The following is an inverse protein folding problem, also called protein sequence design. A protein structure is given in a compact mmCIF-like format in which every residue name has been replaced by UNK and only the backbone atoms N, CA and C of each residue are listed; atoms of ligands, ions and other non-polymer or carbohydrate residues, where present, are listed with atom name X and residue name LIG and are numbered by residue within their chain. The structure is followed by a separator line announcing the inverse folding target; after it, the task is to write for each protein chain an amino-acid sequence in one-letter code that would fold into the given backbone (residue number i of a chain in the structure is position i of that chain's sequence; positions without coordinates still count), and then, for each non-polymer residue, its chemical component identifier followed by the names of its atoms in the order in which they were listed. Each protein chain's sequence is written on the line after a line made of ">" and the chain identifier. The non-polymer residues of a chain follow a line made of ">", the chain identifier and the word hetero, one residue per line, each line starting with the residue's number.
data_IF_877068683580
#
_entry.id   IF_877068683580
#
_cell.length_a   1.000
_cell.length_b   1.000
_cell.length_c   1.000
_cell.angle_alpha   90.00
_cell.angle_beta   90.00
_cell.angle_gamma   90.00
#
_symmetry.space_group_name_H-M   'P 1'
#
loop_
_entity.id
_entity.type
_entity.pdbx_description
1 polymer ?
#
# COMPACT_ATOMS: atom_id res chain seq x y z
N UNK A 1 -4.08 8.00 24.65
CA UNK A 1 -4.27 7.93 23.91
C UNK A 1 -3.29 7.08 22.69
N UNK A 2 -2.21 7.50 23.40
CA UNK A 2 -1.14 6.06 22.93
C UNK A 2 -1.33 4.68 23.42
N UNK A 3 -1.51 4.15 24.61
CA UNK A 3 -1.82 2.70 24.36
C UNK A 3 -2.80 2.25 23.83
N UNK A 4 -3.56 2.87 23.57
CA UNK A 4 -5.72 2.83 22.55
C UNK A 4 -4.95 2.82 21.31
N UNK A 5 -3.97 3.61 20.51
CA UNK A 5 -3.21 3.34 19.28
C UNK A 5 -2.50 2.18 19.10
N UNK A 6 -1.46 1.65 20.12
CA UNK A 6 -0.61 0.79 20.10
C UNK A 6 -1.47 -0.47 19.75
N UNK A 7 -2.42 -0.83 20.72
CA UNK A 7 -3.15 -1.91 20.53
C UNK A 7 -3.96 -1.95 19.21
N UNK A 8 -4.57 -0.98 18.69
CA UNK A 8 -4.91 -1.14 17.75
C UNK A 8 -4.49 -2.01 16.59
N UNK A 9 -3.05 -1.12 16.43
CA UNK A 9 -1.54 -1.08 15.58
C UNK A 9 -1.47 -3.16 15.81
N UNK A 10 -1.47 -3.33 16.61
CA UNK A 10 -0.82 -4.60 17.06
C UNK A 10 -2.14 -5.61 16.27
N UNK A 11 -3.70 -5.41 16.52
CA UNK A 11 -4.58 -5.90 16.07
C UNK A 11 -4.51 -6.01 14.62
N UNK A 12 -4.73 -4.94 13.69
CA UNK A 12 -4.04 -4.87 12.59
C UNK A 12 -3.01 -5.40 11.77
N UNK A 13 -1.69 -5.41 12.38
CA UNK A 13 -0.23 -6.04 12.31
C UNK A 13 -1.13 -8.02 12.21
N UNK A 14 -1.71 -8.10 13.43
CA UNK A 14 -1.56 -9.72 13.84
C UNK A 14 -2.90 -10.25 11.95
N UNK A 15 -3.79 -9.12 12.00
CA UNK A 15 -5.26 -9.46 10.91
C UNK A 15 -4.51 -9.60 9.71
N UNK A 16 -3.24 -8.42 9.47
CA UNK A 16 -2.99 -9.18 8.00
C UNK A 16 -2.48 -9.82 7.46
N UNK A 17 -0.95 -10.46 8.82
CA UNK A 17 -0.37 -11.53 8.86
C UNK A 17 -1.49 -12.62 8.90
N UNK A 18 -1.69 -13.15 9.25
CA UNK A 18 -3.09 -13.80 9.15
C UNK A 18 -3.95 -14.04 8.02
N UNK A 19 -4.16 -12.90 7.51
CA UNK A 19 -5.08 -12.97 5.70
C UNK A 19 -3.71 -13.39 4.72
N UNK A 20 -2.57 -12.85 4.93
CA UNK A 20 -1.41 -13.13 3.93
C UNK A 20 -1.23 -14.60 4.07
N UNK A 21 -1.26 -14.88 5.24
CA UNK A 21 -0.71 -16.49 5.33
C UNK A 21 -1.64 -17.45 5.72
N UNK A 22 -2.67 -16.94 5.05
CA UNK A 22 -4.06 -18.21 5.33
C UNK A 22 -3.69 -19.24 3.70
N UNK A 23 -4.30 -19.75 4.18
CA UNK A 23 -3.72 -21.74 2.86
C UNK A 23 -5.28 -20.86 2.00
N UNK A 24 -6.27 -20.04 2.15
CA UNK A 24 -6.80 -19.77 0.89
C UNK A 24 -6.01 -18.48 0.32
N UNK A 25 -5.27 -17.60 0.50
CA UNK A 25 -4.23 -17.13 -0.23
C UNK A 25 -3.38 -17.39 -1.12
N UNK A 26 -2.69 -18.73 0.15
CA UNK A 26 -1.34 -19.02 -0.92
C UNK A 26 -1.74 -20.93 -1.36
N UNK A 27 -2.84 -21.12 -0.87
CA UNK A 27 -2.72 -22.36 -1.62
C UNK A 27 -4.01 -22.14 -2.99
N UNK A 28 -5.12 -21.43 -3.20
CA UNK A 28 -5.75 -21.39 -4.58
C UNK A 28 -4.61 -20.48 -5.38
N UNK A 29 -3.51 -19.31 -4.72
CA UNK A 29 -2.49 -19.37 -5.68
C UNK A 29 -1.40 -20.44 -5.71
N UNK A 30 -0.95 -21.15 -6.11
CA UNK A 30 0.28 -22.22 -6.19
C UNK A 30 1.43 -21.24 -6.69
N UNK A 31 2.23 -21.25 -5.93
CA UNK A 31 3.97 -20.79 -5.86
C UNK A 31 4.41 -20.92 -7.18
N UNK A 32 4.78 -22.12 -7.55
CA UNK A 32 5.09 -22.57 -8.97
C UNK A 32 4.33 -21.97 -10.04
N UNK A 33 3.00 -21.97 -9.79
CA UNK A 33 2.24 -21.42 -11.23
C UNK A 33 1.81 -20.16 -11.09
N UNK A 34 2.33 -18.96 -10.23
CA UNK A 34 2.08 -17.31 -9.69
C UNK A 34 2.98 -16.70 -8.98
N UNK A 35 4.45 -17.19 -9.11
CA UNK A 35 5.40 -16.36 -8.23
C UNK A 35 5.26 -15.27 -8.03
N UNK A 36 5.33 -14.13 -9.22
CA UNK A 36 4.73 -13.23 -9.46
C UNK A 36 3.57 -12.69 -8.48
N UNK A 37 2.27 -13.15 -8.87
CA UNK A 37 1.55 -12.56 -7.97
C UNK A 37 1.76 -12.75 -6.45
N UNK A 38 1.93 -13.62 -5.83
CA UNK A 38 2.66 -13.41 -4.32
C UNK A 38 3.82 -12.44 -4.16
N UNK A 39 4.54 -12.44 -4.88
CA UNK A 39 5.65 -11.32 -4.67
C UNK A 39 4.95 -9.64 -4.16
N UNK A 40 3.76 -9.32 -5.36
CA UNK A 40 2.77 -8.08 -4.98
C UNK A 40 2.17 -8.11 -3.48
N UNK A 41 1.59 -9.03 -3.24
CA UNK A 41 0.63 -9.83 -2.01
C UNK A 41 1.74 -9.19 -0.90
N UNK A 42 2.79 -10.14 -1.05
CA UNK A 42 3.85 -9.85 0.24
C UNK A 42 4.57 -8.49 0.20
N UNK A 43 4.61 -7.69 -1.22
CA UNK A 43 5.25 -6.40 -1.29
C UNK A 43 4.22 -5.25 -0.94
N UNK A 44 2.53 -5.00 -0.89
CA UNK A 44 2.09 -4.77 -0.36
C UNK A 44 1.39 -4.49 0.95
N UNK A 45 1.49 -5.99 1.90
CA UNK A 45 1.85 -5.77 3.39
C UNK A 45 2.53 -5.68 3.64
N UNK A 46 3.95 -5.68 3.13
CA UNK A 46 4.88 -5.26 4.38
C UNK A 46 5.06 -3.60 4.15
N UNK A 47 4.96 -2.27 2.49
CA UNK A 47 4.65 -1.39 2.84
C UNK A 47 3.49 -0.70 3.46
N UNK A 48 2.45 -1.45 3.37
CA UNK A 48 1.58 -0.86 4.41
C UNK A 48 1.55 -1.33 6.08
N UNK A 49 2.04 -1.93 6.29
CA UNK A 49 2.90 -2.12 7.54
C UNK A 49 3.89 -0.63 7.97
N UNK A 50 4.43 -0.97 7.33
CA UNK A 50 5.25 0.50 7.25
C UNK A 50 4.85 1.41 7.44
N UNK A 51 3.54 2.25 6.97
CA UNK A 51 3.11 2.95 6.50
C UNK A 51 1.96 3.23 7.82
N UNK A 52 1.29 2.35 8.09
CA UNK A 52 0.25 2.41 8.63
C UNK A 52 0.81 2.32 10.20
N UNK A 53 1.51 1.80 10.40
CA UNK A 53 1.86 1.11 11.75
C UNK A 53 3.67 1.88 12.23
N UNK A 54 3.98 2.35 11.47
CA UNK A 54 5.17 2.78 11.63
C UNK A 54 5.91 2.26 12.73
N UNK A 55 6.83 0.98 12.92
CA UNK A 55 7.57 0.02 13.43
C UNK A 55 9.04 0.83 13.16
N UNK A 56 9.57 0.97 14.59
CA UNK A 56 10.54 1.36 14.85
C UNK A 56 12.18 0.42 15.02
N UNK A 57 11.81 -0.51 15.19
CA UNK A 57 12.47 -1.45 15.69
C UNK A 57 12.29 -3.04 14.53
N UNK A 58 12.27 -4.02 15.21
CA UNK A 58 12.52 -5.29 14.80
C UNK A 58 11.13 -5.67 13.66
N UNK A 59 10.57 -4.92 13.72
CA UNK A 59 9.62 -5.36 12.30
C UNK A 59 9.96 -4.56 11.01
N UNK A 60 10.48 -3.10 11.50
CA UNK A 60 11.35 -2.50 10.73
C UNK A 60 12.02 -3.01 9.70
N UNK A 61 13.34 -3.65 10.72
CA UNK A 61 14.30 -4.39 10.32
C UNK A 61 13.86 -5.46 9.25
N UNK A 62 12.64 -6.16 9.73
CA UNK A 62 12.18 -7.66 8.65
C UNK A 62 12.23 -6.43 7.68
N UNK A 63 11.34 -5.43 7.54
CA UNK A 63 10.48 -5.12 6.54
C UNK A 63 11.62 -4.28 5.27
N UNK A 64 12.67 -4.35 5.86
CA UNK A 64 13.78 -3.39 5.06
C UNK A 64 14.75 -4.40 4.75
N UNK A 65 14.72 -5.36 5.32
CA UNK A 65 15.41 -6.60 5.08
C UNK A 65 14.67 -7.47 3.78
N UNK A 66 13.43 -7.68 4.02
CA UNK A 66 12.47 -7.75 2.94
C UNK A 66 12.63 -7.18 1.55
N UNK A 67 12.58 -5.82 1.91
CA UNK A 67 12.68 -4.50 0.46
C UNK A 67 14.03 -5.00 -0.02
N UNK A 68 15.44 -4.85 0.85
CA UNK A 68 16.67 -5.18 0.13
C UNK A 68 16.36 -6.74 -0.54
N UNK A 69 16.21 -7.90 0.12
CA UNK A 69 16.29 -8.76 -0.20
C UNK A 69 15.47 -9.29 -2.07
N UNK A 70 14.93 -8.45 -2.05
CA UNK A 70 14.05 -8.52 -3.14
C UNK A 70 14.89 -7.42 -4.60
N UNK A 71 14.87 -6.62 -4.20
CA UNK A 71 15.64 -5.69 -5.12
C UNK A 71 17.14 -5.62 -5.37
N UNK A 72 17.89 -5.92 -4.33
CA UNK A 72 19.00 -6.07 -4.37
C UNK A 72 19.99 -7.41 -5.14
N UNK A 73 19.07 -7.56 -5.30
CA UNK A 73 19.42 -9.19 -6.27
C UNK A 73 18.68 -9.49 -7.43
N UNK A 74 18.70 -8.88 -8.54
CA UNK A 74 18.04 -8.95 -9.78
C UNK A 74 18.13 -10.48 -10.41
N UNK A 75 18.92 -10.94 -10.33
CA UNK A 75 19.56 -12.18 -10.76
C UNK A 75 19.02 -13.20 -10.49
N UNK A 76 18.52 -13.56 -8.96
CA UNK A 76 17.73 -14.60 -8.74
C UNK A 76 16.61 -14.86 -9.19
N UNK A 77 16.32 -15.92 -9.49
CA UNK A 77 14.80 -16.57 -10.18
C UNK A 77 13.43 -16.35 -9.15
N UNK A 78 12.66 -16.00 -9.64
CA UNK A 78 11.34 -15.49 -9.27
C UNK A 78 11.11 -16.09 -8.03
N UNK A 79 11.16 -17.99 -8.04
CA UNK A 79 10.39 -18.69 -7.15
C UNK A 79 11.46 -18.34 -5.75
N UNK A 80 12.44 -18.05 -5.99
CA UNK A 80 13.81 -17.88 -4.66
C UNK A 80 13.07 -16.24 -4.16
N UNK A 81 12.79 -15.93 -5.02
CA UNK A 81 12.10 -14.22 -4.60
C UNK A 81 11.04 -14.11 -3.76
N UNK A 82 10.47 -15.40 -4.12
CA UNK A 82 9.12 -15.55 -3.59
C UNK A 82 9.61 -16.00 -1.53
N UNK A 83 10.27 -17.33 -2.29
CA UNK A 83 10.10 -17.84 -0.57
C UNK A 83 11.36 -16.83 0.21
N UNK A 84 12.25 -16.04 -0.13
CA UNK A 84 12.73 -15.31 0.23
C UNK A 84 11.77 -13.99 1.15
N UNK A 85 11.16 -13.57 0.23
CA UNK A 85 9.44 -12.67 0.71
C UNK A 85 9.11 -13.73 1.96
N UNK A 86 8.62 -14.64 1.80
CA UNK A 86 7.54 -15.15 2.53
C UNK A 86 8.25 -15.77 3.85
N UNK A 87 9.82 -16.23 3.84
CA UNK A 87 10.63 -16.12 4.97
C UNK A 87 10.26 -15.20 5.70
N UNK A 88 10.70 -13.92 5.13
CA UNK A 88 10.04 -12.68 6.20
C UNK A 88 9.09 -12.55 6.60
N UNK A 89 7.88 -12.54 5.81
CA UNK A 89 6.73 -12.86 6.35
C UNK A 89 6.05 -13.93 7.28
N UNK A 90 7.23 -14.62 7.65
CA UNK A 90 6.51 -15.76 8.65
C UNK A 90 7.35 -15.41 10.30
N UNK A 91 8.07 -14.31 9.80
CA UNK A 91 9.11 -13.91 11.13
C UNK A 91 8.33 -12.78 11.61
N UNK A 92 7.59 -12.22 11.14
CA UNK A 92 6.29 -11.32 11.93
C UNK A 92 5.77 -12.38 12.72
N UNK A 93 5.25 -13.88 12.66
CA UNK A 93 4.54 -14.55 13.59
C UNK A 93 5.26 -14.65 14.58
N UNK A 94 6.64 -15.10 15.06
CA UNK A 94 7.29 -15.13 16.17
C UNK A 94 7.76 -13.90 16.89
N UNK A 95 7.11 -12.34 16.52
CA UNK A 95 7.23 -11.12 17.31
C UNK A 95 6.20 -10.91 18.71
N UNK A 96 7.11 -11.28 19.53
CA UNK A 96 6.30 -11.38 20.86
C UNK A 96 5.28 -9.88 21.19
N UNK A 97 4.26 -10.05 21.43
CA UNK A 97 3.25 -9.08 21.84
C UNK A 97 4.08 -7.78 22.34
N UNK A 98 4.58 -8.04 23.55
CA UNK A 98 5.37 -6.94 24.34
C UNK A 98 6.57 -5.96 23.44
N UNK A 99 7.43 -6.97 22.89
CA UNK A 99 8.47 -5.98 22.14
C UNK A 99 7.76 -5.41 21.07
N UNK A 100 6.73 -5.95 20.26
CA UNK A 100 5.83 -5.24 19.14
C UNK A 100 5.76 -4.37 19.83
N UNK A 101 5.12 -3.52 21.19
CA UNK A 101 4.40 -2.58 21.56
C UNK A 101 5.39 -1.59 21.91
N UNK A 102 6.64 -2.16 22.03
CA UNK A 102 7.77 -1.35 22.82
C UNK A 102 8.16 -0.79 21.24
N UNK A 103 8.24 -1.31 20.46
CA UNK A 103 8.17 -0.66 19.18
C UNK A 103 7.58 0.43 18.57
N UNK A 104 6.22 0.67 19.35
CA UNK A 104 4.85 1.75 18.63
C UNK A 104 5.36 2.85 19.68
N UNK A 105 6.35 3.56 19.85
CA UNK A 105 6.49 4.86 20.56
C UNK A 105 6.75 5.86 19.66
N UNK A 106 5.85 6.88 20.29
CA UNK A 106 6.28 8.21 19.11
C UNK A 106 7.54 8.89 19.32
N UNK A 107 8.24 8.67 18.02
CA UNK A 107 9.47 9.64 17.91
C UNK A 107 8.70 11.01 17.04
N UNK A 108 9.73 11.45 17.43
CA UNK A 108 9.63 13.22 16.34
C UNK A 108 11.21 12.82 15.57
N UNK A 109 10.40 11.91 14.35
CA UNK A 109 11.61 11.82 13.12
C UNK A 109 13.00 12.38 13.17
N UNK A 110 13.36 10.75 13.59
CA UNK A 110 14.75 10.46 12.73
C UNK A 110 14.35 11.02 11.19
N UNK A 111 15.54 11.66 10.42
CA UNK A 111 15.65 11.66 8.83
C UNK A 111 15.41 10.46 8.26
N UNK A 112 14.77 10.24 7.93
CA UNK A 112 14.70 8.93 6.62
C UNK A 112 14.78 9.81 5.54
N UNK A 113 16.17 9.67 5.35
CA UNK A 113 16.73 10.51 3.68
C UNK A 113 16.21 9.90 2.66
N UNK A 114 14.78 9.63 2.24
CA UNK A 114 14.13 9.25 0.87
C UNK A 114 14.61 10.35 -0.04
N UNK A 115 15.17 9.93 -0.86
CA UNK A 115 15.58 10.40 -2.03
C UNK A 115 14.56 11.48 -2.96
N UNK A 116 14.77 12.47 -3.30
CA UNK A 116 13.84 12.53 -3.83
C UNK A 116 13.77 12.03 -5.21
N UNK A 117 12.92 11.78 -6.22
CA UNK A 117 12.65 11.44 -7.62
C UNK A 117 12.10 12.23 -8.26
N UNK A 118 12.37 12.36 -9.69
CA UNK A 118 11.54 12.70 -10.74
C UNK A 118 10.67 12.22 -10.85
N UNK A 119 9.24 13.20 -11.05
CA UNK A 119 8.19 12.32 -11.11
C UNK A 119 7.65 11.87 -12.05
N UNK A 120 8.25 11.47 -13.27
CA UNK A 120 8.30 10.68 -14.64
C UNK A 120 9.04 9.70 -14.05
N UNK A 121 9.53 9.12 -13.19
CA UNK A 121 10.49 7.78 -12.74
C UNK A 121 9.29 6.76 -11.99
N UNK A 122 8.54 7.83 -11.47
CA UNK A 122 7.26 6.99 -10.50
C UNK A 122 6.04 7.06 -11.58
N UNK A 123 6.07 8.04 -12.47
CA UNK A 123 4.64 7.56 -13.88
C UNK A 123 5.40 6.39 -14.60
N UNK A 124 6.59 6.20 -14.67
CA UNK A 124 7.04 5.02 -15.37
C UNK A 124 6.72 3.43 -15.04
N UNK A 125 6.78 3.44 -13.47
CA UNK A 125 7.07 2.28 -12.73
C UNK A 125 5.55 2.14 -12.71
N UNK A 126 4.40 3.28 -12.42
CA UNK A 126 3.19 3.14 -13.04
C UNK A 126 2.73 2.68 -14.15
N UNK A 127 2.87 2.85 -15.26
CA UNK A 127 3.07 2.23 -16.21
C UNK A 127 3.68 0.86 -16.89
N UNK A 128 4.45 0.44 -16.47
CA UNK A 128 4.86 -1.14 -16.12
C UNK A 128 3.88 -1.63 -15.54
N UNK A 129 3.49 -1.38 -14.37
CA UNK A 129 2.44 -2.52 -13.46
C UNK A 129 1.00 -2.55 -13.78
N UNK A 130 0.77 -1.10 -14.67
CA UNK A 130 -0.68 -0.71 -15.20
C UNK A 130 -0.75 -1.93 -16.38
N UNK A 131 0.31 -1.98 -17.02
CA UNK A 131 0.33 -2.73 -17.91
C UNK A 131 0.30 -4.37 -17.67
N UNK A 132 1.16 -4.57 -16.78
CA UNK A 132 1.08 -6.16 -15.72
C UNK A 132 -0.17 -6.38 -15.43
N UNK A 133 -0.93 -5.44 -14.98
CA UNK A 133 -2.50 -5.70 -14.25
C UNK A 133 -3.80 -6.58 -15.08
N UNK A 134 -3.79 -5.89 -16.52
CA UNK A 134 -4.15 -6.40 -17.57
C UNK A 134 -4.40 -8.14 -18.12
N UNK A 135 -3.23 -8.67 -17.70
CA UNK A 135 -3.30 -10.24 -17.47
C UNK A 135 -3.86 -10.98 -16.27
N UNK A 136 -3.84 -9.93 -14.98
CA UNK A 136 -4.73 -10.51 -13.92
C UNK A 136 -5.74 -10.20 -14.25
N UNK A 137 -6.89 -9.44 -14.84
CA UNK A 137 -7.62 -8.69 -15.21
C UNK A 137 -8.47 -9.44 -15.59
N UNK A 138 -7.92 -10.18 -16.87
CA UNK A 138 -8.41 -11.15 -17.79
C UNK A 138 -8.31 -12.76 -17.65
N UNK A 139 -7.92 -12.68 -16.42
CA UNK A 139 -7.70 -14.21 -15.33
C UNK A 139 -8.56 -14.07 -14.31
N UNK A 140 -8.97 -13.01 -14.04
CA UNK A 140 -10.22 -12.65 -12.65
C UNK A 140 -9.27 -13.04 -11.48
N UNK A 141 -8.48 -12.47 -11.37
CA UNK A 141 -7.36 -12.55 -10.70
C UNK A 141 -7.63 -10.92 -9.40
N UNK A 142 -8.58 -10.73 -9.18
CA UNK A 142 -8.85 -9.53 -8.68
C UNK A 142 -8.28 -8.97 -7.18
N UNK A 143 -7.74 -9.88 -6.19
CA UNK A 143 -7.05 -9.87 -4.91
C UNK A 143 -5.53 -9.48 -5.45
N UNK A 144 -5.04 -10.10 -6.62
CA UNK A 144 -3.35 -9.51 -7.29
C UNK A 144 -3.55 -8.20 -7.83
N UNK A 145 -4.68 -7.76 -7.91
CA UNK A 145 -5.04 -6.40 -8.76
C UNK A 145 -4.59 -5.71 -7.53
N UNK A 146 -5.53 -5.59 -6.34
CA UNK A 146 -5.65 -5.13 -5.64
C UNK A 146 -4.30 -4.55 -4.64
N UNK A 147 -3.57 -6.06 -4.51
CA UNK A 147 -2.31 -6.16 -3.92
C UNK A 147 -0.98 -5.56 -5.28
N UNK A 148 -1.43 -5.13 -6.21
CA UNK A 148 -0.52 -4.62 -7.07
C UNK A 148 -0.69 -2.92 -7.19
N UNK A 149 -2.09 -2.21 -6.70
CA UNK A 149 -2.31 -1.35 -6.37
C UNK A 149 -2.02 -0.85 -5.23
N UNK A 150 -2.31 -1.64 -4.15
CA UNK A 150 -1.54 -1.23 -3.09
C UNK A 150 0.42 -1.57 -2.72
N UNK A 151 0.73 -2.21 -3.38
CA UNK A 151 2.02 -2.49 -3.56
C UNK A 151 2.83 -0.77 -4.49
N UNK A 152 2.02 -0.26 -5.46
CA UNK A 152 2.37 1.10 -6.39
C UNK A 152 2.50 2.03 -5.06
N UNK A 153 1.25 2.00 -4.16
CA UNK A 153 1.40 3.00 -3.54
C UNK A 153 2.05 3.18 -2.46
N UNK A 154 2.06 1.55 -1.36
CA UNK A 154 3.29 1.50 -0.26
C UNK A 154 4.98 1.63 -0.70
N UNK A 155 5.21 0.85 -1.85
CA UNK A 155 6.48 0.88 -2.74
C UNK A 155 7.09 2.73 -2.87
N UNK A 156 5.98 3.43 -2.95
CA UNK A 156 6.71 4.91 -3.37
C UNK A 156 6.42 5.84 -2.29
N UNK A 157 5.63 5.67 -0.78
CA UNK A 157 5.44 6.08 0.34
C UNK A 157 7.06 5.98 0.60
N UNK A 158 7.39 4.34 0.75
CA UNK A 158 8.73 3.31 1.50
C UNK A 158 9.89 4.44 0.81
N UNK A 159 10.07 4.27 -0.49
CA UNK A 159 11.11 4.74 -0.82
C UNK A 159 11.72 6.16 -1.42
N UNK A 160 10.77 7.08 -1.74
CA UNK A 160 10.35 8.22 -1.88
C UNK A 160 9.94 9.24 -1.32
N UNK A 161 10.40 10.70 -1.25
CA UNK A 161 10.22 12.05 -0.44
C UNK A 161 8.93 12.23 -2.15
N UNK A 162 7.71 12.12 -1.50
CA UNK A 162 6.90 12.30 -2.73
C UNK A 162 6.66 13.73 -3.25
N UNK A 163 6.16 14.21 -4.25
CA UNK A 163 5.10 15.67 -4.13
C UNK A 163 4.16 15.39 -3.05
N UNK A 164 3.75 16.57 -2.95
CA UNK A 164 2.22 16.53 -1.50
C UNK A 164 1.72 16.01 -1.91
N UNK A 165 0.87 16.06 -3.80
CA UNK A 165 -0.34 16.32 -3.94
C UNK A 165 -0.31 14.76 -4.14
N UNK A 166 0.83 13.60 -4.65
CA UNK A 166 1.04 12.54 -4.33
C UNK A 166 1.12 11.78 -3.42
N UNK A 167 1.76 12.33 -1.83
CA UNK A 167 1.56 12.25 -0.84
C UNK A 167 0.07 11.66 -0.05
N UNK A 168 -0.71 12.90 -0.43
CA UNK A 168 -2.14 13.32 0.15
C UNK A 168 -2.81 12.22 -0.52
N UNK A 169 -2.68 12.16 -2.34
CA UNK A 169 -3.60 11.06 -2.71
C UNK A 169 -3.48 9.44 -2.24
N UNK A 170 -2.14 9.17 -1.88
CA UNK A 170 -1.58 7.96 -1.10
C UNK A 170 -2.23 7.35 0.02
N UNK A 171 -1.95 8.65 0.95
CA UNK A 171 -2.74 8.51 2.26
C UNK A 171 -4.04 8.45 2.28
N UNK A 172 -4.80 8.97 1.32
CA UNK A 172 -6.28 8.95 0.70
C UNK A 172 -6.59 7.33 0.31
N UNK A 173 -5.99 6.92 -0.38
CA UNK A 173 -5.54 5.36 -0.91
C UNK A 173 -5.68 4.29 0.74
N UNK A 174 -5.23 4.80 1.18
CA UNK A 174 -5.25 3.77 2.40
C UNK A 174 -6.32 4.61 3.33
N UNK A 175 -6.60 5.15 3.38
CA UNK A 175 -8.04 5.47 4.54
C UNK A 175 -8.85 4.94 3.44
N UNK A 176 -9.30 4.33 2.59
CA UNK A 176 -10.26 4.05 1.58
C UNK A 176 -9.94 2.49 1.57
N UNK A 177 -9.11 2.15 1.32
CA UNK A 177 -8.36 0.47 1.46
C UNK A 177 -8.69 -0.18 3.02
N UNK A 178 -7.98 0.84 4.13
CA UNK A 178 -8.33 0.25 5.83
C UNK A 178 -9.17 1.50 6.04
N UNK A 179 -10.66 1.68 5.81
CA UNK A 179 -11.59 2.42 6.68
C UNK A 179 -11.04 2.02 7.95
N UNK A 180 -11.87 0.60 8.39
CA UNK A 180 -11.59 0.07 9.81
C UNK A 180 -10.58 0.65 10.62
N UNK A 181 -9.29 0.49 10.48
CA UNK A 181 -7.87 0.78 10.90
C UNK A 181 -8.11 2.52 11.69
N UNK A 182 -8.45 3.16 10.69
CA UNK A 182 -8.35 4.83 10.54
C UNK A 182 -9.95 5.04 11.62
N UNK A 183 -10.99 4.69 11.19
CA UNK A 183 -12.08 4.64 12.33
C UNK A 183 -11.74 4.08 13.71
N UNK A 184 -11.21 2.96 13.84
CA UNK A 184 -10.95 2.35 15.11
C UNK A 184 -9.49 3.49 15.98
N UNK A 185 -8.99 4.07 14.94
CA UNK A 185 -8.29 5.15 15.60
C UNK A 185 -8.65 6.27 16.23
N UNK A 186 -9.91 6.53 15.63
CA UNK A 186 -10.84 7.66 16.55
C UNK A 186 -11.06 8.37 14.96
N UNK A 187 -10.67 8.52 13.83
CA UNK A 187 -10.60 9.14 13.10
C UNK A 187 -12.14 9.06 12.40
N UNK A 188 -12.85 10.78 11.73
CA UNK A 188 -14.09 10.26 11.39
C UNK A 188 -14.05 10.02 10.09
N UNK A 189 -14.47 8.81 9.50
CA UNK A 189 -14.32 8.39 8.20
C UNK A 189 -15.39 8.29 7.52
N UNK A 190 -16.23 8.60 6.06
CA UNK A 190 -17.22 8.15 5.37
C UNK A 190 -17.26 6.91 5.13
N UNK A 191 -15.78 6.20 5.09
CA UNK A 191 -15.77 4.77 4.23
C UNK A 191 -15.94 3.81 5.39
N UNK A 192 -16.86 2.65 5.00
CA UNK A 192 -16.96 1.41 6.07
C UNK A 192 -16.54 -0.02 5.13
N UNK A 193 -16.64 -0.96 5.93
CA UNK A 193 -16.03 -2.65 5.02
C UNK A 193 -17.24 -2.59 4.72
N UNK A 194 -17.25 -1.85 3.40
CA UNK A 194 -18.95 -2.34 2.38
C UNK A 194 -17.91 -2.62 1.06
N UNK A 195 -17.98 -3.83 0.63
CA UNK A 195 -17.50 -3.94 -1.04
C UNK A 195 -18.21 -3.00 -2.25
N UNK A 196 -18.71 -1.75 -1.41
CA UNK A 196 -19.82 -1.05 -2.51
C UNK A 196 -19.11 0.37 -2.62
N UNK A 197 -18.35 0.62 -3.18
CA UNK A 197 -17.31 1.52 -3.74
C UNK A 197 -18.20 2.67 -4.34
N UNK A 198 -19.67 2.33 -4.99
CA UNK A 198 -20.21 3.66 -5.19
C UNK A 198 -20.93 4.35 -4.55
N UNK A 199 -21.25 4.02 -3.54
CA UNK A 199 -21.93 4.56 -2.25
C UNK A 199 -20.83 6.10 -1.51
N UNK A 200 -19.95 5.23 -1.79
CA UNK A 200 -18.47 6.59 -1.32
C UNK A 200 -17.92 7.34 -2.65
N UNK A 201 -18.53 7.47 -3.69
CA UNK A 201 -18.28 8.53 -4.23
C UNK A 201 -18.22 9.33 -4.73
N UNK A 202 -19.35 10.10 -4.19
CA UNK A 202 -19.39 11.84 -3.62
C UNK A 202 -18.09 12.13 -2.82
N UNK A 203 -18.18 11.39 -1.49
CA UNK A 203 -17.12 11.69 -0.81
C UNK A 203 -15.75 11.64 -1.63
N UNK A 204 -15.18 10.31 -1.88
CA UNK A 204 -14.05 10.50 -2.50
C UNK A 204 -13.62 11.48 -3.70
N UNK A 205 -14.68 11.59 -4.40
CA UNK A 205 -14.32 12.86 -5.40
C UNK A 205 -14.25 13.93 -4.95
N UNK A 206 -14.87 14.48 -3.58
CA UNK A 206 -15.07 15.76 -2.77
C UNK A 206 -13.42 15.71 -2.37
N UNK A 207 -12.83 15.09 -1.71
CA UNK A 207 -11.83 14.81 -0.89
C UNK A 207 -10.70 14.42 -1.97
N UNK A 208 -10.73 14.28 -3.44
CA UNK A 208 -9.72 14.18 -4.26
C UNK A 208 -9.37 16.07 -5.00
N UNK A 209 -10.83 16.01 -5.15
CA UNK A 209 -10.87 17.55 -5.96
C UNK A 209 -10.21 18.65 -4.84
N UNK A 210 -10.34 18.77 -3.46
CA UNK A 210 -9.82 19.20 -2.41
C UNK A 210 -8.57 18.74 -1.77
N UNK A 211 -7.64 17.93 -2.25
CA UNK A 211 -6.12 17.77 -2.39
C UNK A 211 -5.96 18.17 -3.70
N UNK A 212 -6.04 18.04 -4.92
CA UNK A 212 -5.61 18.86 -6.06
C UNK A 212 -5.67 20.47 -5.94
N UNK A 213 -7.02 20.93 -5.24
CA UNK A 213 -7.44 22.41 -5.39
C UNK A 213 -6.25 22.71 -4.63
N UNK A 214 -5.70 22.61 -3.22
CA UNK A 214 -4.36 23.10 -2.02
C UNK A 214 -3.55 22.85 -2.68
N UNK A 215 -3.24 22.14 -3.35
CA UNK A 215 -1.87 21.80 -4.03
C UNK A 215 -1.73 22.93 -5.44
N UNK A 216 -2.55 23.42 -6.31
CA UNK A 216 -2.67 23.83 -7.36
C UNK A 216 -1.78 25.15 -7.64
N UNK A 217 -1.72 25.72 -6.28
CA UNK A 217 -1.02 27.21 -6.05
C UNK A 217 0.60 26.81 -6.31
N UNK A 218 1.22 25.74 -5.98
CA UNK A 218 2.31 24.91 -6.11
C UNK A 218 2.89 24.34 -7.34
N UNK A 219 1.49 23.21 -7.91
CA UNK A 219 1.43 22.99 -9.03
C UNK A 219 0.66 23.30 -10.10
N UNK A 220 1.04 24.03 -10.81
CA UNK A 220 0.00 25.43 -11.70
C UNK A 220 -0.60 24.27 -12.50
N UNK A 221 0.42 23.23 -13.11
CA UNK A 221 0.22 22.45 -14.49
C UNK A 221 -0.51 21.21 -14.49
N UNK A 222 -1.22 20.84 -12.95
CA UNK A 222 -1.62 19.95 -11.99
C UNK A 222 -3.48 19.66 -12.43
N UNK A 223 -3.80 20.90 -13.44
CA UNK A 223 -4.78 20.87 -14.09
C UNK A 223 -5.61 20.00 -14.78
N UNK A 224 -6.08 18.67 -14.36
CA UNK A 224 -6.59 17.35 -14.76
C UNK A 224 -8.36 17.44 -14.51
N UNK A 225 -9.21 16.88 -15.24
CA UNK A 225 -10.43 16.12 -15.14
C UNK A 225 -10.23 15.13 -14.16
N UNK A 226 -11.23 15.01 -13.20
CA UNK A 226 -10.79 13.80 -11.65
C UNK A 226 -12.10 12.60 -12.35
N UNK A 227 -11.37 11.34 -13.60
CA UNK A 227 -11.91 11.00 -13.69
C UNK A 227 -11.31 9.20 -12.88
N UNK A 228 -12.80 8.69 -12.62
CA UNK A 228 -12.68 7.82 -11.50
C UNK A 228 -13.94 6.58 -11.49
N UNK A 229 -13.59 5.49 -11.73
CA UNK A 229 -14.02 4.26 -12.26
C UNK A 229 -15.61 3.70 -10.99
N UNK A 230 -15.99 4.25 -10.47
CA UNK A 230 -17.13 3.33 -9.20
C UNK A 230 -18.07 2.27 -9.81
N UNK A 231 -18.19 2.04 -11.18
CA UNK A 231 -18.94 0.66 -11.84
C UNK A 231 -17.98 -0.65 -10.79
N UNK A 232 -17.20 -1.15 -10.51
CA UNK A 232 -16.90 -1.72 -9.60
C UNK A 232 -15.69 -1.66 -8.58
N UNK A 233 -15.50 -2.24 -7.69
CA UNK A 233 -14.44 -2.38 -6.36
C UNK A 233 -12.89 -2.00 -7.19
N UNK A 234 -12.70 -2.83 -8.39
CA UNK A 234 -11.75 -3.26 -9.23
C UNK A 234 -11.25 -1.56 -10.38
N UNK A 235 -12.09 -1.35 -11.22
CA UNK A 235 -12.21 -0.08 -11.24
C UNK A 235 -11.87 0.89 -10.68
N UNK A 236 -12.40 0.57 -9.70
CA UNK A 236 -12.13 2.19 -9.14
C UNK A 236 -10.61 1.82 -8.96
N UNK A 237 -9.76 0.79 -7.94
CA UNK A 237 -8.72 0.80 -8.13
C UNK A 237 -7.57 1.76 -8.99
N UNK A 238 -7.52 0.34 -10.49
CA UNK A 238 -7.44 1.18 -11.25
C UNK A 238 -7.21 2.14 -11.86
N UNK A 239 -8.86 2.84 -11.63
CA UNK A 239 -8.53 3.90 -12.09
C UNK A 239 -8.56 5.41 -11.12
N UNK A 240 -8.29 4.99 -9.92
CA UNK A 240 -7.21 5.91 -8.39
C UNK A 240 -5.61 5.70 -8.97
N UNK A 241 -4.84 4.45 -9.15
CA UNK A 241 -3.78 4.48 -9.68
C UNK A 241 -3.54 5.64 -11.00
N UNK A 242 -4.27 4.82 -11.89
CA UNK A 242 -3.90 6.09 -13.15
C UNK A 242 -4.50 7.23 -12.91
N UNK A 243 -5.35 8.13 -12.42
CA UNK A 243 -5.66 9.63 -11.33
C UNK A 243 -4.21 10.12 -10.80
N UNK A 244 -3.48 8.67 -9.81
CA UNK A 244 -2.19 9.63 -9.65
C UNK A 244 -1.03 9.29 -10.61
N UNK A 245 -0.76 8.40 -11.39
CA UNK A 245 0.32 8.64 -12.87
C UNK A 245 -0.23 9.86 -13.72
N UNK A 246 -1.44 10.18 -13.91
CA UNK A 246 -1.77 11.38 -14.86
C UNK A 246 -1.44 12.60 -14.13
N UNK A 247 -0.96 12.77 -13.19
CA UNK A 247 -1.03 13.87 -12.31
C UNK A 247 0.72 15.13 -13.02
N UNK A 248 0.33 16.25 -13.16
CA UNK A 248 1.31 16.81 -14.05
C UNK A 248 1.48 17.78 -12.56
N UNK A 249 3.04 17.67 -12.24
CA UNK A 249 3.32 18.31 -11.45
C UNK A 249 5.20 19.15 -11.50
#
# INVERSE_FOLDING_TARGET
>A
MTKLKNRLSGHFFNQLIDIITAEGVLGSLNRDRFPGALVYIYLDAIYKLDYLIKPESKVAEIINQAHLNYFDKPDENALSKVYSLESKILEFKNINREDFYKELYQVTHTFEINSSVPFASIRQIFDTELQGILWYEENKHDFVIFAICGYLIGFCLYNYALPQPVAELSHLYYRIVEPKYFSDLGFTTPYNKTDDIAKWEYQIKSEVKAILKQNQSRYPQMNMDVKLDFSSRLKFFISYITLIRNLNL
#
